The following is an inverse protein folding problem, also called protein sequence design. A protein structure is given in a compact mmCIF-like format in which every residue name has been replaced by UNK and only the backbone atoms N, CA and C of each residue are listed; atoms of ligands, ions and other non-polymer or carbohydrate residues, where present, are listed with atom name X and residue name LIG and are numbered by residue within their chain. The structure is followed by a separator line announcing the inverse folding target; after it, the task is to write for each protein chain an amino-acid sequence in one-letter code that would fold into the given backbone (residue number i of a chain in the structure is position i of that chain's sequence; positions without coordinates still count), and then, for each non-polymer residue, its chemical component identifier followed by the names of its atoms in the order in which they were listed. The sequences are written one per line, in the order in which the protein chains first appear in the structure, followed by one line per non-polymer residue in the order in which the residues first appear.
data_IF_156446849196
#
_entry.id   IF_156446849196
#
_cell.length_a   1.000
_cell.length_b   1.000
_cell.length_c   1.000
_cell.angle_alpha   90.00
_cell.angle_beta   90.00
_cell.angle_gamma   90.00
#
_symmetry.space_group_name_H-M   'P 1'
#
loop_
_entity.id
_entity.type
_entity.pdbx_description
1 polymer ?
#
# COMPACT_ATOMS: atom_id res chain seq x y z
N UNK A 1 20.13 36.71 36.34
CA UNK A 1 18.95 36.13 36.41
C UNK A 1 18.75 35.75 34.44
N UNK A 2 19.20 34.32 34.36
CA UNK A 2 19.39 34.33 32.72
C UNK A 2 18.53 33.06 32.03
N UNK A 3 17.66 33.55 31.53
CA UNK A 3 16.89 32.58 30.90
C UNK A 3 17.46 31.31 30.09
N UNK A 4 17.35 30.25 29.59
CA UNK A 4 17.62 29.16 28.94
C UNK A 4 16.61 29.31 27.78
N UNK A 5 17.12 28.90 26.69
CA UNK A 5 16.25 29.18 25.18
C UNK A 5 15.83 27.82 25.39
N UNK A 6 14.17 28.61 25.46
CA UNK A 6 13.19 27.01 25.69
C UNK A 6 13.35 26.14 24.10
N UNK A 7 13.17 24.80 24.36
CA UNK A 7 13.32 23.85 23.19
C UNK A 7 12.15 23.65 22.54
N UNK A 8 12.62 23.80 21.03
CA UNK A 8 11.89 23.93 20.16
C UNK A 8 11.16 22.59 20.55
N UNK A 9 10.09 21.98 19.87
CA UNK A 9 9.38 20.72 20.16
C UNK A 9 10.03 20.32 18.69
N UNK A 10 10.76 19.13 19.04
CA UNK A 10 11.42 18.37 17.64
C UNK A 10 10.28 17.71 16.78
N UNK A 11 10.25 18.54 15.75
CA UNK A 11 9.09 17.78 14.63
C UNK A 11 9.46 16.54 14.24
N UNK A 12 8.36 16.05 14.93
CA UNK A 12 8.40 14.09 14.21
C UNK A 12 8.91 14.12 12.84
N UNK A 13 10.04 12.69 13.24
CA UNK A 13 10.67 12.31 11.97
C UNK A 13 9.27 11.00 11.45
N UNK A 14 9.30 11.92 9.94
CA UNK A 14 8.34 10.92 8.88
C UNK A 14 9.64 9.95 8.71
N UNK A 15 8.40 8.44 8.67
CA UNK A 15 9.66 7.65 8.52
C UNK A 15 9.31 7.45 7.23
N UNK A 16 10.87 7.09 6.19
CA UNK A 16 10.81 6.56 4.92
C UNK A 16 11.74 5.97 4.81
N UNK A 17 11.21 4.44 4.23
CA UNK A 17 12.39 3.59 3.61
C UNK A 17 12.37 4.28 2.23
N UNK A 18 13.88 4.30 1.30
CA UNK A 18 13.90 4.31 -0.01
C UNK A 18 14.10 2.92 -0.41
N UNK A 19 13.96 2.66 -1.99
CA UNK A 19 13.94 1.62 -2.71
C UNK A 19 15.32 1.49 -2.96
N UNK A 20 15.45 -0.37 -2.69
CA UNK A 20 16.53 -1.25 -2.54
C UNK A 20 15.78 -2.06 -3.55
N UNK A 21 16.27 -2.44 -4.76
CA UNK A 21 16.32 -3.28 -5.96
C UNK A 21 14.43 -3.43 -6.27
N UNK A 22 13.69 -4.39 -6.38
CA UNK A 22 12.63 -3.76 -6.51
C UNK A 22 11.29 -4.35 -5.65
N UNK A 23 12.09 -4.34 -4.37
CA UNK A 23 10.91 -4.27 -3.12
C UNK A 23 10.39 -2.91 -2.90
N UNK A 24 9.52 -2.58 -3.84
CA UNK A 24 8.61 -1.59 -3.56
C UNK A 24 7.57 -1.90 -2.92
N UNK A 25 6.63 -3.22 -2.66
CA UNK A 25 5.64 -3.70 -2.38
C UNK A 25 5.98 -3.53 -0.36
N UNK A 26 7.43 -4.14 -0.24
CA UNK A 26 8.04 -3.94 1.35
C UNK A 26 8.04 -2.55 1.92
N UNK A 27 8.31 -1.98 0.87
CA UNK A 27 8.83 -0.44 1.05
C UNK A 27 7.46 0.00 1.29
N UNK A 28 6.36 0.20 0.68
CA UNK A 28 5.23 0.52 0.77
C UNK A 28 4.70 0.26 1.76
N UNK A 29 4.70 -1.11 2.35
CA UNK A 29 3.93 -1.52 3.49
C UNK A 29 4.64 -0.54 4.52
N UNK A 30 6.09 -0.64 4.76
CA UNK A 30 6.65 -0.32 5.87
C UNK A 30 6.72 1.33 5.93
N UNK A 31 6.70 1.99 5.08
CA UNK A 31 6.08 3.58 4.93
C UNK A 31 4.85 3.66 4.96
N UNK A 32 3.95 3.01 5.08
CA UNK A 32 1.88 3.05 5.09
C UNK A 32 1.84 3.06 6.82
N UNK A 33 2.43 2.09 7.11
CA UNK A 33 2.61 1.81 8.40
C UNK A 33 3.63 2.68 9.34
N UNK A 34 4.33 3.57 8.89
CA UNK A 34 5.36 4.35 9.39
C UNK A 34 6.33 3.57 10.18
N UNK A 35 6.97 2.52 10.06
CA UNK A 35 7.76 1.43 10.49
C UNK A 35 8.52 0.24 9.97
N UNK A 36 9.31 0.12 10.07
CA UNK A 36 10.33 -0.94 9.07
C UNK A 36 9.30 -2.56 10.51
N UNK A 37 8.49 -3.06 9.45
CA UNK A 37 7.93 -4.20 9.96
C UNK A 37 7.87 -5.65 8.57
N UNK A 38 7.83 -4.97 7.90
CA UNK A 38 8.35 -6.16 6.93
C UNK A 38 9.80 -6.07 5.83
N UNK A 39 10.31 -7.05 5.95
CA UNK A 39 11.42 -7.45 5.21
C UNK A 39 11.06 -8.23 4.03
N UNK A 40 12.42 -8.27 2.99
CA UNK A 40 12.09 -9.06 1.85
C UNK A 40 11.99 -10.68 1.97
N UNK A 41 12.62 -10.95 3.14
CA UNK A 41 12.52 -12.31 3.80
C UNK A 41 11.23 -12.71 4.46
N UNK A 42 10.32 -11.88 5.03
CA UNK A 42 8.97 -11.68 5.35
C UNK A 42 8.03 -11.93 4.26
N UNK A 43 8.23 -10.96 2.77
CA UNK A 43 7.58 -10.79 2.26
C UNK A 43 7.88 -11.71 1.38
N UNK A 44 8.99 -13.02 0.93
CA UNK A 44 8.64 -13.95 0.36
C UNK A 44 8.32 -15.36 1.52
N UNK A 45 8.14 -15.32 2.71
CA UNK A 45 7.50 -16.07 3.19
C UNK A 45 6.03 -15.81 3.34
N UNK A 46 5.66 -14.70 3.49
CA UNK A 46 3.89 -14.61 2.82
C UNK A 46 4.06 -15.23 1.47
N UNK A 47 4.56 -14.88 0.69
CA UNK A 47 4.55 -15.58 -0.74
C UNK A 47 4.30 -17.13 -0.71
N UNK A 48 5.27 -18.01 0.39
CA UNK A 48 5.40 -19.02 0.00
C UNK A 48 4.13 -19.72 0.64
N UNK A 49 3.18 -19.22 2.09
CA UNK A 49 2.21 -19.62 2.11
C UNK A 49 1.22 -19.75 1.19
N UNK A 50 0.50 -20.77 0.69
CA UNK A 50 -0.57 -20.80 -0.36
C UNK A 50 -1.68 -19.69 -0.21
N UNK A 51 -2.08 -19.16 -0.77
CA UNK A 51 -3.40 -17.99 -0.04
C UNK A 51 -4.57 -18.75 -0.11
N UNK A 52 -4.52 -20.29 -0.70
CA UNK A 52 -5.86 -20.95 -0.49
C UNK A 52 -5.70 -21.10 1.28
N UNK A 53 -5.06 -21.42 2.38
CA UNK A 53 -5.17 -21.68 3.42
C UNK A 53 -5.28 -20.29 3.98
N UNK A 54 -5.64 -19.27 3.72
CA UNK A 54 -6.19 -18.04 4.13
C UNK A 54 -7.37 -17.76 3.96
N UNK A 55 -8.36 -18.45 3.25
CA UNK A 55 -9.39 -18.19 2.94
C UNK A 55 -10.24 -19.61 3.60
N UNK A 56 -9.96 -20.01 4.70
CA UNK A 56 -9.94 -20.99 5.56
C UNK A 56 -10.71 -20.58 6.62
N UNK A 57 -10.72 -19.15 6.77
CA UNK A 57 -11.42 -18.53 8.65
C UNK A 57 -12.57 -18.11 7.95
N UNK A 58 -13.32 -18.80 7.50
CA UNK A 58 -15.06 -18.33 7.17
C UNK A 58 -15.89 -19.52 7.91
N UNK A 59 -16.52 -19.36 8.68
CA UNK A 59 -18.01 -20.17 9.10
C UNK A 59 -17.97 -21.98 8.39
N UNK A 60 -17.76 -22.69 9.30
CA UNK A 60 -18.22 -24.13 8.84
C UNK A 60 -19.93 -24.27 8.61
N UNK A 61 -20.42 -24.35 7.92
CA UNK A 61 -21.58 -24.39 7.68
C UNK A 61 -22.06 -24.42 6.38
N UNK A 62 -21.89 -24.84 5.01
CA UNK A 62 -23.10 -24.73 3.66
C UNK A 62 -22.16 -25.61 3.18
N UNK A 63 -23.20 -26.58 2.12
CA UNK A 63 -22.14 -27.55 1.53
C UNK A 63 -23.14 -27.62 0.19
N UNK A 64 -22.95 -26.39 -0.05
CA UNK A 64 -23.34 -26.51 -1.77
C UNK A 64 -22.83 -24.89 -2.34
N UNK A 65 -20.85 -25.00 -2.62
CA UNK A 65 -20.99 -24.41 -3.40
C UNK A 65 -19.38 -25.43 -4.19
N UNK A 66 -19.95 -25.89 -5.38
CA UNK A 66 -18.67 -26.08 -6.57
C UNK A 66 -17.56 -25.64 -6.14
N UNK A 67 -16.48 -26.71 -6.53
CA UNK A 67 -15.21 -26.15 -6.77
C UNK A 67 -15.20 -26.01 -8.53
N UNK A 68 -14.85 -24.71 -8.89
CA UNK A 68 -14.48 -24.91 -9.92
C UNK A 68 -12.66 -24.93 -9.94
N UNK A 69 -12.45 -25.81 -10.37
CA UNK A 69 -10.71 -26.51 -9.83
C UNK A 69 -10.11 -25.61 -11.07
N UNK A 70 -9.39 -24.65 -10.92
CA UNK A 70 -7.73 -24.74 -11.69
C UNK A 70 -7.14 -25.55 -11.54
N UNK A 71 -6.98 -27.21 -11.82
CA UNK A 71 -5.82 -27.81 -12.03
C UNK A 71 -4.74 -27.28 -12.48
N UNK A 72 -3.41 -27.57 -12.29
CA UNK A 72 -2.25 -26.65 -12.96
C UNK A 72 -1.98 -25.45 -12.20
N UNK A 73 -1.89 -24.59 -11.18
CA UNK A 73 -1.20 -23.63 -10.21
C UNK A 73 0.16 -24.50 -9.79
N UNK A 74 0.35 -25.88 -10.51
CA UNK A 74 1.87 -26.36 -9.44
C UNK A 74 3.04 -24.99 -10.05
N UNK A 75 2.82 -23.90 -10.45
CA UNK A 75 4.20 -22.61 -11.19
C UNK A 75 3.39 -21.68 -10.93
N UNK A 76 3.38 -20.61 -9.62
CA UNK A 76 2.84 -19.50 -9.88
C UNK A 76 3.84 -19.01 -10.51
N UNK A 77 3.58 -18.35 -11.99
CA UNK A 77 4.59 -18.01 -12.52
C UNK A 77 4.95 -16.32 -12.50
N UNK A 78 4.87 -15.78 -11.11
CA UNK A 78 5.25 -14.81 -10.20
C UNK A 78 5.97 -14.98 -8.93
N UNK A 79 6.41 -16.27 -9.15
CA UNK A 79 7.42 -16.57 -7.90
C UNK A 79 8.81 -15.85 -8.83
N UNK A 80 9.17 -14.34 -8.35
CA UNK A 80 10.41 -14.33 -8.52
C UNK A 80 11.57 -15.51 -8.16
N UNK A 81 12.10 -15.91 -9.14
CA UNK A 81 12.59 -16.76 -8.85
C UNK A 81 14.24 -16.68 -8.70
N UNK A 82 14.35 -15.81 -8.98
CA UNK A 82 15.52 -14.81 -8.35
C UNK A 82 15.14 -13.95 -7.36
N UNK A 83 14.18 -14.15 -6.60
CA UNK A 83 13.92 -13.48 -5.33
C UNK A 83 14.40 -11.40 -5.66
N UNK A 84 14.10 -11.31 -6.76
CA UNK A 84 14.48 -10.00 -6.77
C UNK A 84 13.74 -8.69 -6.44
N UNK A 85 12.40 -8.98 -5.78
CA UNK A 85 11.45 -8.67 -4.82
C UNK A 85 10.15 -8.00 -5.28
N UNK A 86 9.88 -8.88 -6.75
CA UNK A 86 8.42 -7.80 -7.45
C UNK A 86 7.13 -8.44 -6.47
N UNK A 87 6.91 -7.98 -5.58
CA UNK A 87 5.64 -8.84 -5.10
C UNK A 87 4.12 -8.13 -5.50
N UNK A 88 3.34 -8.85 -5.54
CA UNK A 88 2.24 -8.69 -6.40
C UNK A 88 1.60 -8.05 -4.91
N UNK A 89 -0.31 -8.04 -5.63
CA UNK A 89 -1.07 -6.91 -4.83
C UNK A 89 -1.63 -8.27 -3.03
N UNK A 90 -1.39 -9.39 -3.60
CA UNK A 90 -1.74 -10.33 -2.64
C UNK A 90 -0.93 -10.77 -1.25
N UNK A 91 0.79 -10.52 -1.70
CA UNK A 91 1.52 -10.34 -0.57
C UNK A 91 1.27 -9.25 0.39
N UNK A 92 0.48 -8.05 -0.04
CA UNK A 92 0.44 -6.58 0.53
C UNK A 92 -0.62 -6.63 1.31
N UNK A 93 -1.72 -7.63 0.71
CA UNK A 93 -3.04 -7.47 1.56
C UNK A 93 -2.67 -8.45 2.45
N UNK A 94 -2.26 -9.93 2.27
CA UNK A 94 -1.78 -11.11 3.07
C UNK A 94 -1.11 -10.51 4.59
N UNK A 95 -0.05 -9.24 4.26
CA UNK A 95 0.93 -8.68 5.18
C UNK A 95 0.32 -8.17 5.92
N UNK A 96 -1.11 -6.90 5.77
CA UNK A 96 -1.22 -6.16 6.55
C UNK A 96 -2.55 -6.76 7.22
N UNK A 97 -3.23 -7.81 6.73
CA UNK A 97 -4.24 -9.03 7.19
C UNK A 97 -3.61 -9.54 8.39
N UNK A 98 -2.23 -9.82 8.64
CA UNK A 98 -1.28 -10.96 9.37
C UNK A 98 -1.43 -9.86 10.63
N UNK A 99 -1.55 -8.50 10.64
CA UNK A 99 -1.42 -7.15 11.68
C UNK A 99 -2.91 -7.08 11.96
N UNK A 100 -3.97 -7.70 11.77
CA UNK A 100 -5.59 -7.06 12.33
C UNK A 100 -6.04 -6.28 11.01
N UNK A 101 -5.48 -5.76 10.05
CA UNK A 101 -5.69 -4.90 9.36
C UNK A 101 -6.46 -5.26 7.84
N UNK A 102 -7.03 -4.37 7.14
CA UNK A 102 -7.76 -5.14 6.28
C UNK A 102 -7.67 -3.73 4.77
N UNK A 103 -7.65 -4.16 3.44
CA UNK A 103 -7.76 -3.77 2.03
C UNK A 103 -8.35 -3.21 1.27
N UNK A 104 -9.16 -2.06 1.35
CA UNK A 104 -10.32 -2.05 0.65
C UNK A 104 -10.02 -1.51 -1.06
N UNK A 105 -9.96 -1.92 -1.94
CA UNK A 105 -9.95 -1.33 -3.38
C UNK A 105 -11.01 -0.50 -3.28
N UNK A 106 -10.64 0.97 -3.89
CA UNK A 106 -11.33 2.15 -4.66
C UNK A 106 -11.61 2.05 -5.56
N UNK A 107 -12.71 2.37 -5.72
CA UNK A 107 -13.72 2.23 -7.12
C UNK A 107 -13.47 3.38 -7.56
N UNK A 108 -12.54 3.38 -9.22
CA UNK A 108 -12.31 4.90 -9.72
C UNK A 108 -13.44 5.32 -10.23
N UNK A 109 -14.83 4.73 -10.49
CA UNK A 109 -15.81 5.48 -11.10
C UNK A 109 -16.17 6.16 -9.72
N UNK A 110 -16.39 6.22 -8.84
CA UNK A 110 -16.20 7.03 -7.70
C UNK A 110 -15.95 8.60 -7.01
N UNK A 111 -16.57 9.34 -7.36
CA UNK A 111 -16.11 10.67 -6.81
C UNK A 111 -15.52 10.47 -5.75
N UNK A 112 -13.67 10.88 -6.26
CA UNK A 112 -13.25 11.28 -4.55
C UNK A 112 -13.59 11.58 -3.48
N UNK A 113 -14.76 13.08 -3.38
CA UNK A 113 -15.44 13.26 -2.65
C UNK A 113 -16.45 12.24 -1.44
N UNK A 114 -16.56 11.35 -1.90
CA UNK A 114 -16.98 10.01 -1.07
C UNK A 114 -15.82 9.51 -0.13
N UNK A 115 -14.66 9.53 -0.64
CA UNK A 115 -13.27 9.38 0.05
C UNK A 115 -13.22 9.97 1.94
N UNK A 116 -13.37 8.84 2.58
CA UNK A 116 -13.61 9.34 3.98
C UNK A 116 -11.98 9.32 4.48
N UNK A 117 -11.00 9.77 4.18
CA UNK A 117 -9.50 10.18 4.43
C UNK A 117 -9.39 9.95 5.56
N UNK A 118 -10.06 10.74 6.79
CA UNK A 118 -9.84 10.31 7.96
C UNK A 118 -9.94 9.15 8.84
N UNK A 119 -11.17 8.33 7.47
CA UNK A 119 -11.15 6.93 8.67
C UNK A 119 -10.46 5.31 8.10
N UNK A 120 -9.10 6.23 7.25
CA UNK A 120 -8.57 5.52 6.41
C UNK A 120 -6.72 5.82 6.78
N UNK A 121 -6.56 4.47 7.28
CA UNK A 121 -4.87 4.59 8.04
C UNK A 121 -3.74 5.40 6.71
N UNK A 122 -3.96 4.41 5.28
CA UNK A 122 -3.03 5.22 4.43
C UNK A 122 -3.58 4.75 3.33
N UNK A 123 -2.91 4.72 2.63
CA UNK A 123 -3.54 4.59 1.06
C UNK A 123 -2.11 3.72 0.43
N UNK A 124 -1.91 2.47 -0.34
CA UNK A 124 -0.79 2.03 -1.06
C UNK A 124 -1.41 1.84 -3.08
N UNK A 125 -0.90 2.74 -3.27
CA UNK A 125 -0.74 2.98 -4.95
C UNK A 125 0.06 1.91 -5.97
N UNK A 126 -0.98 1.86 -7.01
CA UNK A 126 -0.40 1.11 -8.05
C UNK A 126 -0.20 1.77 -9.21
N UNK A 127 1.00 2.49 -9.50
CA UNK A 127 1.31 3.66 -10.53
C UNK A 127 2.11 2.74 -11.88
N UNK A 128 1.62 3.11 -12.65
CA UNK A 128 3.52 2.64 -13.93
C UNK A 128 4.24 3.66 -13.64
N UNK A 129 5.40 3.18 -13.32
CA UNK A 129 6.60 3.48 -13.12
C UNK A 129 8.02 3.18 -14.38
N UNK A 130 8.46 4.35 -15.01
CA UNK A 130 9.20 4.10 -15.73
C UNK A 130 10.98 3.48 -15.22
N UNK A 131 11.36 2.57 -15.88
CA UNK A 131 12.82 1.96 -15.25
C UNK A 131 13.58 2.77 -15.98
N UNK A 132 14.26 3.11 -14.43
CA UNK A 132 15.81 3.67 -14.81
C UNK A 132 17.00 2.62 -14.73
N UNK A 133 17.86 3.16 -15.54
CA UNK A 133 19.16 2.11 -15.64
C UNK A 133 19.97 3.25 -15.69
N UNK A 134 20.94 3.35 -14.70
CA UNK A 134 21.60 4.06 -14.35
C UNK A 134 21.08 6.05 -14.64
N UNK A 135 21.23 6.18 -15.64
CA UNK A 135 20.95 7.79 -16.66
C UNK A 135 20.34 7.46 -17.42
N UNK A 136 19.94 6.11 -18.08
CA UNK A 136 18.89 6.12 -19.55
C UNK A 136 17.30 5.53 -18.52
N UNK A 137 16.30 6.54 -19.02
CA UNK A 137 14.82 5.73 -18.74
C UNK A 137 14.52 4.60 -19.60
N UNK A 138 14.41 3.58 -19.46
CA UNK A 138 13.77 2.52 -21.05
C UNK A 138 12.21 3.05 -20.73
N UNK A 139 11.84 2.97 -21.91
CA UNK A 139 10.69 3.29 -22.33
C UNK A 139 9.59 2.51 -21.79
N UNK A 140 10.37 1.27 -21.37
CA UNK A 140 9.11 -0.06 -20.93
C UNK A 140 8.83 0.26 -19.38
N UNK A 141 7.68 0.80 -19.09
CA UNK A 141 7.02 1.03 -17.55
C UNK A 141 6.91 -0.50 -17.09
N UNK A 142 6.95 -0.32 -15.59
CA UNK A 142 6.76 -1.53 -14.71
C UNK A 142 5.55 -0.51 -13.44
N UNK A 143 5.12 -1.93 -12.90
CA UNK A 143 4.09 -1.11 -11.86
C UNK A 143 4.92 -1.36 -10.59
N UNK A 144 4.58 0.29 -10.10
CA UNK A 144 5.52 0.26 -9.01
C UNK A 144 4.36 0.88 -7.55
N UNK A 145 4.92 0.01 -6.45
CA UNK A 145 3.55 0.08 -5.17
C UNK A 145 3.94 1.79 -4.49
N UNK A 146 3.16 2.85 -4.21
CA UNK A 146 3.66 3.84 -3.66
C UNK A 146 2.54 3.84 -2.10
N UNK A 147 3.32 4.57 -1.40
CA UNK A 147 2.56 4.52 -0.35
C UNK A 147 1.90 6.50 -0.07
N UNK A 148 0.99 6.22 0.26
CA UNK A 148 0.02 8.45 1.07
C UNK A 148 0.19 7.47 2.67
N UNK A 149 0.62 8.08 3.52
CA UNK A 149 0.37 8.75 4.74
C UNK A 149 0.30 10.00 5.23
N UNK A 150 -0.74 9.86 6.71
CA UNK A 150 -1.09 11.03 7.50
C UNK A 150 0.15 10.96 8.49
N UNK A 151 0.71 11.82 8.67
CA UNK A 151 1.55 11.88 9.85
C UNK A 151 1.63 13.28 10.58
N UNK A 152 0.92 13.21 11.84
CA UNK A 152 0.92 14.74 12.39
C UNK A 152 -0.27 15.62 11.60
N UNK A 153 -1.43 15.07 11.63
CA UNK A 153 -1.98 15.96 10.65
C UNK A 153 -1.78 16.39 8.51
N UNK A 154 -0.46 15.91 8.54
CA UNK A 154 0.13 16.38 7.45
C UNK A 154 -0.29 14.80 6.06
N UNK A 155 -0.53 15.10 4.54
CA UNK A 155 -0.27 13.44 4.52
C UNK A 155 0.96 14.05 3.47
N UNK A 156 1.59 12.52 3.21
CA UNK A 156 3.31 12.91 2.30
C UNK A 156 2.72 11.66 1.74
N UNK A 157 3.37 11.92 0.49
CA UNK A 157 3.68 11.05 -0.83
C UNK A 157 5.13 10.56 -0.26
N UNK A 158 4.68 8.93 0.06
CA UNK A 158 6.05 8.17 0.46
C UNK A 158 6.52 7.36 -0.47
N UNK A 159 6.48 7.26 -1.47
CA UNK A 159 7.05 6.77 -3.25
C UNK A 159 8.46 6.42 -2.36
N UNK A 160 8.90 5.30 -2.46
CA UNK A 160 10.21 4.67 -1.96
C UNK A 160 11.27 5.31 -3.25
N UNK A 161 11.37 5.58 -4.52
CA UNK A 161 12.06 6.34 -5.34
C UNK A 161 12.08 7.85 -5.08
N UNK A 162 11.53 8.61 -3.82
CA UNK A 162 12.13 9.71 -3.31
C UNK A 162 13.08 9.76 -3.01
N UNK A 163 14.20 11.17 -2.49
CA UNK A 163 15.23 11.08 -1.62
C UNK A 163 14.49 11.33 -0.57
N UNK A 164 13.39 11.70 -0.19
CA UNK A 164 13.00 12.51 1.17
C UNK A 164 11.30 12.66 1.10
N UNK A 165 10.48 12.16 1.90
CA UNK A 165 8.72 12.45 1.90
C UNK A 165 8.35 14.03 1.12
N UNK A 166 7.66 13.54 0.41
CA UNK A 166 6.94 14.87 -0.44
C UNK A 166 5.72 15.36 0.31
N UNK A 167 5.66 16.44 1.16
CA UNK A 167 4.08 16.86 1.55
C UNK A 167 3.38 16.85 0.75
N UNK A 168 2.24 16.67 0.68
CA UNK A 168 0.96 16.34 0.10
C UNK A 168 -0.04 17.86 0.43
N UNK A 169 0.14 18.26 2.08
CA UNK A 169 -0.87 19.00 2.59
C UNK A 169 -1.69 17.98 3.29
N UNK A 170 -3.26 18.61 3.62
CA UNK A 170 -4.70 18.09 3.62
C UNK A 170 -5.35 17.37 2.75
N UNK A 171 -6.75 16.85 2.90
CA UNK A 171 -7.32 15.97 2.26
C UNK A 171 -7.44 16.68 0.87
N UNK A 172 -7.23 17.61 0.59
CA UNK A 172 -7.29 18.72 -1.10
C UNK A 172 -6.04 18.11 -1.78
N UNK A 173 -5.51 18.06 -1.09
CA UNK A 173 -3.76 17.76 -1.98
C UNK A 173 -4.02 16.71 -1.82
N UNK A 174 -4.51 15.68 -1.02
CA UNK A 174 -3.88 13.74 -1.43
C UNK A 174 -5.10 13.63 -2.17
N UNK A 175 -6.83 14.78 -2.75
CA UNK A 175 -7.48 14.41 -3.92
C UNK A 175 -6.92 14.86 -5.00
N UNK A 176 -6.67 15.95 -4.85
CA UNK A 176 -5.56 16.19 -6.35
C UNK A 176 -4.18 15.50 -6.56
N UNK A 177 -3.88 15.12 -5.66
CA UNK A 177 -2.69 13.73 -6.73
C UNK A 177 -3.64 12.66 -6.73
N UNK A 178 -4.47 12.26 -6.09
CA UNK A 178 -5.21 10.98 -6.66
C UNK A 178 -6.10 11.10 -8.29
N UNK A 179 -6.38 12.28 -8.00
CA UNK A 179 -7.14 12.38 -9.27
C UNK A 179 -6.29 12.89 -10.71
N UNK A 180 -5.12 13.41 -10.32
CA UNK A 180 -3.81 13.18 -11.67
C UNK A 180 -3.34 11.86 -12.01
N UNK A 181 -3.41 11.15 -10.42
CA UNK A 181 -3.05 9.69 -11.04
C UNK A 181 -4.15 8.89 -11.73
N UNK A 182 -5.20 8.81 -10.98
CA UNK A 182 -6.16 8.11 -11.75
C UNK A 182 -6.57 8.67 -13.32
N UNK A 183 -6.52 10.07 -13.40
CA UNK A 183 -6.74 10.32 -15.08
C UNK A 183 -5.83 9.40 -16.21
N UNK A 184 -4.78 9.12 -15.45
CA UNK A 184 -3.74 8.28 -16.39
C UNK A 184 -4.47 6.97 -16.74
N UNK A 185 -4.99 6.36 -15.91
CA UNK A 185 -6.17 5.37 -16.16
C UNK A 185 -5.47 4.20 -16.24
N UNK A 186 -4.19 4.15 -15.53
CA UNK A 186 -3.70 2.72 -14.70
C UNK A 186 -3.32 2.83 -13.54
N UNK A 187 -3.49 3.40 -12.93
CA UNK A 187 -3.38 3.83 -11.17
C UNK A 187 -4.90 2.56 -10.46
N UNK A 188 -4.03 1.85 -9.77
CA UNK A 188 -4.76 1.25 -8.60
C UNK A 188 -4.93 2.06 -7.11
N UNK A 189 -5.60 2.13 -6.68
CA UNK A 189 -5.26 2.69 -5.18
C UNK A 189 -6.44 1.86 -4.29
N UNK A 190 -5.45 1.24 -3.05
CA UNK A 190 -6.05 0.37 -2.40
C UNK A 190 -5.93 1.34 -0.77
N UNK A 191 -7.07 1.13 0.01
CA UNK A 191 -7.05 1.75 0.96
C UNK A 191 -6.74 0.61 2.50
N UNK A 192 -5.76 0.76 2.98
CA UNK A 192 -5.33 0.55 4.28
C UNK A 192 -6.13 1.30 5.45
N UNK A 193 -7.03 -0.29 6.16
CA UNK A 193 -8.21 0.97 6.84
C UNK A 193 -7.78 -0.72 8.26
N UNK A 194 -9.05 -0.40 9.50
CA UNK A 194 -8.86 -1.47 10.52
C UNK A 194 -9.94 -1.88 9.66
N UNK A 195 -9.78 -3.79 10.61
CA UNK A 195 -11.04 -4.40 10.21
C UNK A 195 -13.00 -3.71 10.59
N UNK A 196 -12.67 -3.16 11.60
CA UNK A 196 -13.82 -2.67 12.06
C UNK A 196 -13.90 -1.15 10.76
N UNK A 197 -13.23 -0.62 10.61
CA UNK A 197 -13.55 0.31 9.30
C UNK A 197 -14.19 -0.55 8.26
N UNK A 198 -13.56 -1.28 7.39
CA UNK A 198 -13.80 -2.26 6.49
C UNK A 198 -15.45 -3.02 6.39
N UNK A 199 -15.53 -2.85 7.70
CA UNK A 199 -16.81 -4.23 8.25
C UNK A 199 -17.64 -2.90 8.09
N UNK A 200 -17.73 -1.76 8.43
CA UNK A 200 -18.73 -0.92 8.51
C UNK A 200 -19.10 0.12 7.56
N UNK A 201 -17.88 -0.09 6.16
CA UNK A 201 -17.79 0.94 5.28
C UNK A 201 -17.29 2.19 5.27
N UNK A 202 -17.18 2.54 6.24
CA UNK A 202 -16.99 4.46 6.84
C UNK A 202 -15.75 4.95 5.90
N UNK A 203 -15.21 4.34 5.58
CA UNK A 203 -13.88 4.64 4.17
C UNK A 203 -14.89 5.36 2.94
N UNK A 204 -16.35 5.41 3.37
CA UNK A 204 -17.12 5.44 1.99
C UNK A 204 -18.24 6.44 2.73
N UNK A 205 -18.17 8.01 2.13
CA UNK A 205 -18.74 8.78 2.85
C UNK A 205 -20.19 8.85 1.64
N UNK A 206 -21.15 8.27 2.86
CA UNK A 206 -23.04 8.47 1.74
C UNK A 206 -23.14 10.11 1.72
N UNK A 207 -23.28 10.30 0.17
CA UNK A 207 -24.02 11.36 0.17
C UNK A 207 -25.56 12.35 0.45
#
# INVERSE_FOLDING_TARGET
MSQAPGAQPSRPSVYHERQRLELCAVHALNNVLQQQLFSQEAADEICKRDPSTLLHQGHAGDPEMRPVLAPDSRLNPHRSLLGTGNYDVNVIMAALQGLGLATVWWDRRRPLSQLALPQVLGLILNLPSPMSLGLLSLPLRRRHWVALRQVDGVYYNLDSKLRAPEALGGEDGVRAFLAGALAQGLCEVLLVVTKEVEEKGCWLRTD
#
